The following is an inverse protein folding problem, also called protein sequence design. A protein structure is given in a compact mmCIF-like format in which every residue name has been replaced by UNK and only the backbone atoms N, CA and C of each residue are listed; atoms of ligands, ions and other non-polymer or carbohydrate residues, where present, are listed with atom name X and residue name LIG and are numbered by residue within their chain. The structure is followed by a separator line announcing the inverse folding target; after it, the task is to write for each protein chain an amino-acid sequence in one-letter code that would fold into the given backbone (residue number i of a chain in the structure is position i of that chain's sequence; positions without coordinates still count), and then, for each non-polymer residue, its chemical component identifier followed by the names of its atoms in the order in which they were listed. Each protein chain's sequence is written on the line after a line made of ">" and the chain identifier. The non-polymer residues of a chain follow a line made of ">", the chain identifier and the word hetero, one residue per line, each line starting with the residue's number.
data_IF_808442697548
#
_entry.id   IF_808442697548
#
_cell.length_a   1.000
_cell.length_b   1.000
_cell.length_c   1.000
_cell.angle_alpha   90.00
_cell.angle_beta   90.00
_cell.angle_gamma   90.00
#
_symmetry.space_group_name_H-M   'P 1'
#
loop_
_entity.id
_entity.type
_entity.pdbx_description
1 polymer ?
#
# COMPACT_ATOMS: atom_id res chain seq x y z
N UNK A 1 -8.66 16.13 -22.03
CA UNK A 1 -7.20 15.84 -21.08
C UNK A 1 -6.24 15.38 -22.13
N UNK A 2 -5.19 16.13 -22.54
CA UNK A 2 -3.99 16.11 -23.56
C UNK A 2 -3.35 14.51 -23.71
N UNK A 3 -3.71 13.75 -24.65
CA UNK A 3 -2.84 12.25 -24.50
C UNK A 3 -1.82 12.43 -24.83
N UNK A 4 -0.95 11.37 -23.91
CA UNK A 4 0.59 11.70 -23.83
C UNK A 4 1.48 10.64 -25.08
N UNK A 5 1.75 11.26 -25.93
CA UNK A 5 2.35 10.57 -27.18
C UNK A 5 3.06 9.32 -26.52
N UNK A 6 3.19 8.53 -27.31
CA UNK A 6 3.86 7.52 -27.70
C UNK A 6 5.81 7.49 -27.42
N UNK A 7 6.23 6.35 -26.35
CA UNK A 7 7.89 6.47 -26.85
C UNK A 7 8.17 6.21 -27.43
N UNK A 8 9.22 5.99 -28.29
CA UNK A 8 9.96 5.22 -29.04
C UNK A 8 10.00 3.60 -28.95
N UNK A 9 10.43 3.23 -27.97
CA UNK A 9 10.02 1.73 -27.63
C UNK A 9 8.62 1.56 -27.87
N UNK A 10 7.81 2.07 -27.48
CA UNK A 10 6.13 1.86 -27.62
C UNK A 10 5.73 1.65 -29.05
N UNK A 11 6.59 3.21 -29.97
CA UNK A 11 6.22 2.58 -31.05
C UNK A 11 6.84 1.93 -31.87
N UNK A 12 8.18 1.18 -31.37
CA UNK A 12 8.98 -0.30 -32.37
C UNK A 12 8.15 -1.04 -31.66
N UNK A 13 7.09 -0.94 -30.66
CA UNK A 13 6.83 -2.30 -30.22
C UNK A 13 5.46 -2.45 -31.07
N UNK A 14 4.73 -1.42 -31.16
CA UNK A 14 3.30 -1.86 -32.16
C UNK A 14 3.79 -1.92 -33.50
N UNK A 15 4.72 -1.74 -33.95
CA UNK A 15 5.21 -2.11 -35.54
C UNK A 15 5.36 -2.89 -35.36
N UNK A 16 5.91 -3.67 -34.30
CA UNK A 16 6.50 -5.08 -34.64
C UNK A 16 4.94 -6.04 -34.32
N UNK A 17 4.50 -5.27 -33.54
CA UNK A 17 2.87 -6.21 -33.55
C UNK A 17 1.89 -5.99 -35.03
N UNK A 18 2.02 -5.03 -35.75
CA UNK A 18 1.86 -5.09 -36.96
C UNK A 18 2.28 -5.73 -37.81
N UNK A 19 3.52 -5.95 -38.10
CA UNK A 19 4.20 -7.21 -38.80
C UNK A 19 4.14 -8.64 -38.16
N UNK A 20 3.41 -8.81 -37.07
CA UNK A 20 2.59 -10.12 -37.25
C UNK A 20 3.59 -10.81 -36.08
N UNK A 21 4.30 -10.04 -35.27
CA UNK A 21 5.65 -10.20 -34.34
C UNK A 21 6.24 -11.92 -34.45
N UNK A 22 7.04 -11.50 -35.82
CA UNK A 22 8.41 -12.25 -35.90
C UNK A 22 8.93 -13.13 -34.59
N UNK A 23 9.29 -14.46 -34.94
CA UNK A 23 9.72 -14.95 -33.41
C UNK A 23 11.04 -14.72 -33.97
N UNK A 24 11.89 -14.54 -32.63
CA UNK A 24 13.22 -14.32 -32.86
C UNK A 24 13.85 -12.99 -32.05
N UNK A 25 12.99 -11.70 -32.06
CA UNK A 25 13.39 -10.46 -32.01
C UNK A 25 13.38 -10.24 -30.65
N UNK A 26 12.49 -10.47 -29.84
CA UNK A 26 12.78 -10.47 -28.21
C UNK A 26 12.93 -11.58 -27.60
N UNK A 27 13.81 -11.95 -26.73
CA UNK A 27 14.00 -13.19 -26.01
C UNK A 27 13.49 -13.15 -24.20
N UNK A 28 13.10 -11.64 -24.04
CA UNK A 28 12.78 -11.07 -22.77
C UNK A 28 10.93 -10.93 -22.58
N UNK A 29 10.96 -10.56 -21.84
CA UNK A 29 8.93 -10.26 -21.20
C UNK A 29 8.66 -8.71 -21.65
N UNK A 30 10.08 -8.18 -21.77
CA UNK A 30 9.61 -6.48 -22.22
C UNK A 30 8.77 -5.92 -23.40
N UNK A 31 8.28 -6.95 -24.32
CA UNK A 31 7.21 -6.18 -25.22
C UNK A 31 5.51 -6.83 -24.83
N UNK A 32 6.37 -7.92 -24.13
CA UNK A 32 4.39 -7.93 -23.21
C UNK A 32 3.87 -6.78 -22.06
N UNK A 33 4.88 -6.22 -21.64
CA UNK A 33 4.77 -5.04 -20.75
C UNK A 33 4.35 -4.05 -21.69
N UNK A 34 5.12 -3.35 -22.42
CA UNK A 34 4.79 -2.28 -23.57
C UNK A 34 3.72 -2.60 -24.17
N UNK A 35 3.10 -4.12 -24.63
CA UNK A 35 2.01 -4.20 -25.35
C UNK A 35 0.63 -4.39 -24.46
N UNK A 36 0.87 -4.32 -23.16
CA UNK A 36 0.42 -3.99 -22.17
C UNK A 36 -0.30 -2.80 -21.76
N UNK A 37 1.03 -1.58 -22.36
CA UNK A 37 0.66 -0.13 -21.82
C UNK A 37 -0.28 0.08 -23.33
N UNK A 38 -0.10 -0.54 -24.51
CA UNK A 38 -0.14 0.16 -25.75
C UNK A 38 -2.21 -0.42 -25.63
N UNK A 39 -2.05 -1.61 -25.01
CA UNK A 39 -3.81 -1.94 -24.95
C UNK A 39 -4.52 -1.16 -23.70
N UNK A 40 -3.62 -0.49 -22.97
CA UNK A 40 -4.50 0.25 -22.47
C UNK A 40 -4.78 1.36 -21.89
N UNK A 41 -4.32 2.09 -23.94
CA UNK A 41 -4.38 3.18 -24.79
C UNK A 41 -5.23 2.91 -25.64
N UNK A 42 -5.57 1.36 -25.76
CA UNK A 42 -6.48 1.24 -26.92
C UNK A 42 -6.34 0.66 -28.32
N UNK A 43 -4.59 0.77 -28.60
CA UNK A 43 -4.04 0.94 -29.89
C UNK A 43 -3.21 -0.96 -30.21
N UNK A 44 -3.71 -1.79 -29.26
CA UNK A 44 -3.64 -3.05 -29.55
C UNK A 44 -4.38 -3.81 -28.63
N UNK A 45 -4.79 -5.10 -28.91
CA UNK A 45 -5.47 -6.29 -28.06
C UNK A 45 -4.89 -7.30 -28.14
N UNK A 46 -4.24 -7.55 -26.75
CA UNK A 46 -3.74 -8.47 -26.24
C UNK A 46 -4.56 -9.84 -25.48
N UNK A 47 -3.89 -11.08 -25.62
CA UNK A 47 -5.15 -11.65 -25.35
C UNK A 47 -3.90 -12.92 -24.94
N UNK A 48 -4.29 -14.11 -24.32
CA UNK A 48 -3.87 -15.36 -23.58
C UNK A 48 -2.46 -14.81 -22.48
N UNK A 49 -1.39 -15.51 -22.28
CA UNK A 49 -0.60 -15.56 -20.85
C UNK A 49 0.89 -16.26 -21.61
N UNK A 50 1.35 -15.57 -20.41
CA UNK A 50 2.53 -16.69 -20.47
C UNK A 50 3.61 -16.99 -22.04
N UNK A 51 4.29 -18.21 -22.19
CA UNK A 51 4.16 -18.41 -23.51
C UNK A 51 3.15 -18.25 -24.58
N UNK A 52 2.13 -18.24 -24.50
CA UNK A 52 0.61 -18.40 -25.48
C UNK A 52 0.09 -16.59 -25.22
N UNK A 53 0.84 -15.86 -25.36
CA UNK A 53 0.36 -14.74 -25.42
C UNK A 53 0.10 -14.04 -26.77
N UNK A 54 -0.70 -13.39 -27.57
CA UNK A 54 -0.81 -12.78 -28.69
C UNK A 54 -1.21 -11.38 -28.10
N UNK A 55 -0.85 -10.40 -29.42
CA UNK A 55 -1.13 -9.14 -29.49
C UNK A 55 -1.56 -8.95 -30.96
N UNK A 56 -2.86 -7.99 -30.91
CA UNK A 56 -2.93 -7.86 -32.78
C UNK A 56 -3.67 -6.30 -32.14
N UNK A 57 -3.14 -6.00 -33.35
CA UNK A 57 -3.48 -4.18 -33.57
C UNK A 57 -5.28 -4.03 -33.65
N UNK A 58 -5.18 -2.80 -33.41
CA UNK A 58 -6.35 -2.19 -33.39
C UNK A 58 -6.57 -1.49 -34.48
N UNK A 59 -8.00 -0.77 -34.79
CA UNK A 59 -8.50 0.44 -35.49
C UNK A 59 -7.48 1.59 -35.26
N UNK A 60 -7.20 1.92 -33.92
CA UNK A 60 -6.64 2.84 -33.23
C UNK A 60 -5.19 2.81 -33.55
N UNK A 61 -4.64 1.60 -33.13
CA UNK A 61 -3.67 1.15 -33.42
C UNK A 61 -2.74 1.93 -34.38
N UNK A 62 -3.62 1.14 -35.89
CA UNK A 62 -3.42 1.23 -37.28
C UNK A 62 -3.16 2.77 -37.47
N UNK A 63 -4.16 3.66 -36.85
CA UNK A 63 -4.44 5.04 -37.15
C UNK A 63 -3.22 6.07 -36.54
N UNK A 64 -3.00 5.55 -35.44
CA UNK A 64 -1.83 5.90 -34.88
C UNK A 64 -0.49 5.87 -35.65
N UNK A 65 -0.53 4.69 -36.16
CA UNK A 65 0.78 4.44 -37.07
C UNK A 65 0.85 5.21 -38.59
N UNK A 66 -0.14 5.54 -38.56
CA UNK A 66 -0.56 6.37 -40.22
C UNK A 66 -0.37 7.71 -40.17
N UNK A 67 -0.95 7.95 -38.71
CA UNK A 67 -0.95 9.47 -38.40
C UNK A 67 -0.08 10.51 -37.82
N UNK A 68 0.19 9.39 -36.46
CA UNK A 68 1.13 9.83 -35.65
C UNK A 68 0.13 10.48 -34.46
N UNK A 69 -0.97 10.44 -34.90
CA UNK A 69 -1.89 11.09 -33.79
C UNK A 69 -3.07 9.79 -33.59
N UNK A 70 -4.04 10.59 -32.41
CA UNK A 70 -4.88 9.09 -31.91
C UNK A 70 -5.81 9.42 -32.70
N UNK A 71 -7.63 8.72 -33.01
CA UNK A 71 -8.32 8.54 -33.56
C UNK A 71 -9.32 9.51 -33.02
N UNK A 72 -10.31 10.46 -33.33
CA UNK A 72 -10.75 11.51 -32.65
C UNK A 72 -12.27 10.58 -32.25
N UNK A 73 -12.37 10.63 -30.51
CA UNK A 73 -13.55 9.95 -30.10
C UNK A 73 -14.59 10.45 -30.03
N UNK A 74 -15.61 9.42 -30.28
CA UNK A 74 -17.18 9.41 -30.12
C UNK A 74 -17.66 10.58 -28.95
N UNK A 75 -16.80 10.74 -27.74
CA UNK A 75 -17.25 11.14 -26.58
C UNK A 75 -16.87 12.53 -26.08
N UNK A 76 -16.72 13.31 -27.10
CA UNK A 76 -16.47 14.54 -26.88
C UNK A 76 -18.14 14.91 -26.68
N UNK A 77 -18.48 15.87 -25.36
CA UNK A 77 -20.22 16.37 -25.28
C UNK A 77 -19.99 17.94 -25.90
N UNK A 78 -20.12 18.00 -26.86
CA UNK A 78 -19.73 19.31 -27.76
C UNK A 78 -20.38 19.55 -29.45
N UNK A 79 -21.18 18.95 -29.64
CA UNK A 79 -22.34 18.85 -30.31
C UNK A 79 -23.65 18.20 -30.47
N UNK A 80 -24.75 18.66 -30.17
CA UNK A 80 -26.09 18.43 -30.52
C UNK A 80 -26.19 18.78 -31.67
N UNK A 81 -26.80 18.52 -32.68
CA UNK A 81 -28.25 18.87 -33.39
C UNK A 81 -28.34 17.28 -34.90
N UNK A 82 -29.64 17.38 -34.86
CA UNK A 82 -30.28 16.39 -35.46
C UNK A 82 -30.09 15.13 -36.11
N UNK A 83 -31.30 14.27 -36.56
CA UNK A 83 -31.23 12.85 -35.82
C UNK A 83 -31.38 11.93 -36.99
N UNK A 84 -31.62 10.65 -36.55
CA UNK A 84 -31.56 9.14 -37.25
C UNK A 84 -31.95 9.08 -38.77
N UNK A 85 -31.54 7.53 -39.07
CA UNK A 85 -32.39 6.97 -39.15
C UNK A 85 -32.05 5.26 -38.22
N UNK A 86 -33.06 4.63 -38.13
CA UNK A 86 -33.28 3.44 -38.05
C UNK A 86 -33.07 2.22 -38.88
N UNK A 87 -32.05 1.08 -39.15
CA UNK A 87 -32.53 -0.07 -40.27
C UNK A 87 -33.56 -1.25 -39.74
N UNK A 88 -34.97 -1.53 -40.15
CA UNK A 88 -35.77 -1.97 -40.40
C UNK A 88 -35.02 -3.36 -40.85
N UNK A 89 -35.38 -4.42 -40.17
CA UNK A 89 -35.26 -5.31 -40.86
C UNK A 89 -35.39 -5.94 -42.22
N UNK A 90 -34.39 -6.51 -42.86
CA UNK A 90 -35.01 -6.99 -43.87
C UNK A 90 -34.22 -8.68 -44.27
N UNK A 91 -34.87 -9.77 -44.34
CA UNK A 91 -34.65 -11.40 -44.66
C UNK A 91 -33.84 -11.71 -45.36
N UNK A 92 -32.86 -12.13 -45.07
CA UNK A 92 -32.41 -13.36 -45.62
C UNK A 92 -31.73 -14.24 -47.31
N UNK A 93 -31.05 -14.37 -47.74
CA UNK A 93 -31.06 -16.14 -47.48
C UNK A 93 -29.42 -16.50 -47.20
N UNK A 94 -29.43 -17.68 -46.35
CA UNK A 94 -28.23 -18.84 -46.10
C UNK A 94 -28.09 -18.78 -47.53
N UNK A 95 -26.70 -19.92 -47.65
CA UNK A 95 -26.40 -21.86 -47.56
C UNK A 95 -26.16 -22.39 -46.90
N UNK A 96 -25.96 -23.33 -46.71
CA UNK A 96 -25.50 -24.60 -45.97
C UNK A 96 -24.41 -24.84 -44.94
N UNK A 97 -25.10 -25.39 -43.90
CA UNK A 97 -24.47 -26.13 -42.56
C UNK A 97 -23.49 -27.34 -43.49
N UNK A 98 -22.17 -27.34 -42.21
CA UNK A 98 -22.00 -28.44 -42.07
C UNK A 98 -21.40 -28.59 -40.51
N UNK A 99 -21.88 -29.81 -39.96
CA UNK A 99 -22.01 -30.64 -39.07
C UNK A 99 -21.86 -29.80 -37.58
N UNK A 100 -22.86 -30.24 -36.69
CA UNK A 100 -22.88 -30.05 -35.53
C UNK A 100 -21.26 -31.28 -34.80
N UNK A 101 -20.39 -30.73 -34.40
CA UNK A 101 -19.98 -30.88 -33.35
C UNK A 101 -19.78 -30.56 -32.16
N UNK A 102 -20.37 -31.39 -31.37
CA UNK A 102 -20.14 -31.12 -29.77
C UNK A 102 -19.31 -30.63 -29.14
N UNK A 103 -20.05 -29.14 -28.93
CA UNK A 103 -18.55 -28.00 -27.88
C UNK A 103 -18.93 -28.55 -26.69
N UNK A 104 -17.60 -29.67 -26.04
CA UNK A 104 -17.73 -29.67 -24.52
C UNK A 104 -17.62 -28.19 -23.54
N UNK A 105 -17.98 -28.45 -22.88
CA UNK A 105 -18.84 -27.31 -22.24
C UNK A 105 -17.27 -26.51 -21.37
N UNK A 106 -16.82 -25.35 -21.76
CA UNK A 106 -15.85 -24.61 -21.11
C UNK A 106 -15.77 -24.80 -20.11
N UNK A 107 -14.82 -24.93 -19.64
CA UNK A 107 -14.60 -24.51 -18.19
C UNK A 107 -14.74 -22.88 -17.19
N UNK A 108 -14.88 -23.06 -16.47
CA UNK A 108 -15.18 -21.27 -16.19
C UNK A 108 -13.66 -20.50 -15.97
N UNK A 109 -13.56 -19.46 -15.99
CA UNK A 109 -12.43 -18.35 -16.25
C UNK A 109 -11.96 -18.71 -14.85
N UNK A 110 -10.59 -18.91 -14.66
CA UNK A 110 -9.32 -18.75 -13.84
C UNK A 110 -9.36 -17.43 -12.82
N UNK A 111 -10.04 -17.50 -11.88
CA UNK A 111 -10.15 -16.31 -10.61
C UNK A 111 -8.92 -16.13 -10.41
N UNK A 112 -7.93 -14.87 -10.28
CA UNK A 112 -6.73 -14.26 -10.37
C UNK A 112 -6.74 -14.72 -8.61
N UNK A 113 -5.23 -14.49 -8.32
CA UNK A 113 -5.21 -14.68 -6.93
C UNK A 113 -5.88 -13.76 -5.55
N UNK A 114 -5.59 -12.30 -6.45
CA UNK A 114 -6.66 -11.67 -5.81
C UNK A 114 -7.46 -11.66 -5.68
N UNK A 115 -8.39 -12.04 -6.48
CA UNK A 115 -9.92 -12.11 -7.18
C UNK A 115 -10.47 -13.37 -6.04
N UNK A 116 -9.59 -14.37 -6.19
CA UNK A 116 -9.60 -15.25 -5.32
C UNK A 116 -9.62 -15.16 -3.84
N UNK A 117 -9.21 -14.03 -3.34
CA UNK A 117 -8.75 -13.70 -2.12
C UNK A 117 -10.08 -13.23 -1.79
N UNK A 118 -10.71 -11.70 -2.32
CA UNK A 118 -11.16 -10.94 -2.38
C UNK A 118 -12.80 -11.71 -2.62
N UNK A 119 -12.53 -12.79 -3.15
CA UNK A 119 -13.83 -13.99 -3.36
C UNK A 119 -14.29 -14.72 -2.04
N UNK A 120 -13.24 -14.89 -1.86
CA UNK A 120 -12.99 -15.82 -0.26
C UNK A 120 -13.50 -15.04 0.94
N UNK A 121 -13.09 -13.93 0.77
CA UNK A 121 -13.56 -12.95 2.28
C UNK A 121 -15.27 -12.36 1.98
N UNK A 122 -15.57 -11.83 0.97
CA UNK A 122 -16.57 -11.71 0.56
C UNK A 122 -17.76 -13.08 1.22
N UNK A 123 -17.50 -13.85 0.53
CA UNK A 123 -18.05 -15.60 0.92
C UNK A 123 -18.18 -15.92 2.28
N UNK A 124 -17.35 -15.31 3.01
CA UNK A 124 -17.18 -15.37 4.68
C UNK A 124 -18.21 -14.81 5.30
N UNK A 125 -18.79 -15.71 6.36
CA UNK A 125 -19.90 -15.21 7.16
C UNK A 125 -19.20 -13.99 7.84
N UNK A 126 -18.25 -13.57 8.90
CA UNK A 126 -17.69 -12.91 9.35
C UNK A 126 -16.91 -12.03 8.35
N UNK A 127 -16.82 -12.41 6.72
CA UNK A 127 -15.68 -11.22 6.47
C UNK A 127 -14.05 -11.81 6.63
N UNK A 128 -14.31 -12.94 7.08
CA UNK A 128 -12.57 -13.29 7.79
C UNK A 128 -12.04 -14.80 7.09
N UNK A 129 -10.87 -14.89 6.91
CA UNK A 129 -10.35 -15.85 6.08
C UNK A 129 -9.35 -16.33 7.60
N UNK A 130 -8.93 -17.90 7.89
CA UNK A 130 -7.72 -18.23 8.37
C UNK A 130 -6.71 -18.48 7.59
N UNK A 131 -5.37 -18.42 7.63
CA UNK A 131 -4.31 -18.04 6.85
C UNK A 131 -3.31 -19.05 7.24
N UNK A 132 -2.49 -19.41 7.13
CA UNK A 132 -0.98 -20.45 7.60
C UNK A 132 -0.32 -18.68 8.02
N UNK A 133 0.31 -18.94 9.34
CA UNK A 133 1.34 -18.14 9.46
C UNK A 133 2.51 -17.65 8.44
N UNK A 134 2.59 -18.57 7.77
CA UNK A 134 3.98 -19.03 6.75
C UNK A 134 3.48 -17.69 5.29
N UNK A 135 1.96 -17.91 5.31
CA UNK A 135 1.21 -16.94 4.22
C UNK A 135 1.19 -15.78 4.76
N UNK A 136 1.38 -15.20 5.56
CA UNK A 136 1.18 -13.86 6.23
C UNK A 136 1.99 -12.98 5.18
N UNK A 137 2.88 -12.89 4.70
CA UNK A 137 3.37 -12.10 3.57
C UNK A 137 2.65 -11.75 2.46
N UNK A 138 2.07 -12.87 1.89
CA UNK A 138 1.72 -13.45 0.91
C UNK A 138 0.24 -12.40 0.58
N UNK A 139 -0.26 -13.22 2.22
CA UNK A 139 -1.71 -12.28 1.73
C UNK A 139 -1.58 -10.51 2.07
N UNK A 140 -0.85 -9.83 2.88
CA UNK A 140 -0.44 -8.65 2.74
C UNK A 140 -0.16 -8.20 0.97
N UNK A 141 0.68 -9.10 0.33
CA UNK A 141 0.55 -8.48 -0.90
C UNK A 141 -0.39 -8.64 -1.65
N UNK A 142 -1.40 -9.64 -1.36
CA UNK A 142 -2.78 -9.70 -1.93
C UNK A 142 -3.50 -8.16 -1.49
N UNK A 143 -3.65 -7.97 -0.19
CA UNK A 143 -4.18 -6.67 -0.11
C UNK A 143 -3.74 -5.34 -0.53
N UNK A 144 -2.42 -5.26 -0.72
CA UNK A 144 -1.98 -3.96 -1.19
C UNK A 144 -2.37 -4.20 -2.64
N UNK A 145 -2.23 -5.41 -3.31
CA UNK A 145 -2.84 -5.41 -4.68
C UNK A 145 -3.92 -5.41 -4.99
N UNK A 146 -4.95 -5.73 -4.42
CA UNK A 146 -6.14 -5.63 -3.97
C UNK A 146 -6.89 -3.69 -3.98
N UNK A 147 -6.32 -3.04 -3.04
CA UNK A 147 -6.05 -1.72 -2.92
C UNK A 147 -5.46 -1.13 -4.06
N UNK A 148 -4.78 -1.68 -4.64
CA UNK A 148 -4.08 -1.01 -5.90
C UNK A 148 -4.67 -0.55 -7.25
N UNK A 149 -5.25 -1.95 -7.37
CA UNK A 149 -6.52 -2.10 -8.21
C UNK A 149 -7.86 -1.59 -8.10
N UNK A 150 -7.72 -1.25 -6.71
CA UNK A 150 -9.18 -0.87 -6.75
C UNK A 150 -10.49 -1.84 -6.74
N UNK A 151 -10.06 -3.00 -6.23
CA UNK A 151 -10.55 -4.41 -5.57
C UNK A 151 -11.54 -4.61 -4.40
N UNK A 152 -11.17 -3.57 -3.55
CA UNK A 152 -11.63 -3.78 -2.57
C UNK A 152 -12.95 -2.88 -2.29
N UNK A 153 -14.31 -3.08 -1.61
CA UNK A 153 -15.00 -2.70 -2.21
C UNK A 153 -15.12 -1.03 -1.47
N UNK A 154 -15.59 0.26 -1.75
CA UNK A 154 -15.79 0.82 -1.40
C UNK A 154 -16.12 1.43 -0.24
N UNK A 155 -15.69 1.78 1.15
CA UNK A 155 -15.31 2.11 2.38
C UNK A 155 -15.46 0.87 3.06
N UNK A 156 -14.51 -0.12 3.04
CA UNK A 156 -14.15 -1.61 3.25
C UNK A 156 -12.47 -1.33 3.12
N UNK A 157 -12.03 -2.37 4.15
CA UNK A 157 -10.44 -2.23 4.03
C UNK A 157 -9.93 -4.09 4.21
N UNK A 158 -8.93 -4.49 3.36
CA UNK A 158 -8.43 -5.80 3.73
C UNK A 158 -7.26 -5.78 4.96
N UNK A 159 -7.53 -6.23 6.20
CA UNK A 159 -6.50 -6.80 6.94
C UNK A 159 -5.52 -7.78 7.23
N UNK A 160 -4.40 -7.86 7.71
CA UNK A 160 -4.01 -8.97 8.09
C UNK A 160 -3.28 -9.29 9.10
N UNK A 161 -3.87 -9.98 9.96
CA UNK A 161 -3.41 -9.97 11.30
C UNK A 161 -2.45 -11.16 11.51
N UNK A 162 -1.69 -11.48 12.63
CA UNK A 162 -0.53 -12.41 12.66
C UNK A 162 -0.64 -12.90 13.93
N UNK A 163 -0.79 -13.80 15.15
CA UNK A 163 -0.45 -14.16 16.32
C UNK A 163 0.50 -15.24 15.92
N UNK A 164 2.07 -14.44 16.77
CA UNK A 164 3.48 -15.50 16.72
C UNK A 164 3.20 -16.69 18.15
N UNK A 165 2.56 -16.08 19.06
CA UNK A 165 2.58 -17.49 19.85
C UNK A 165 1.37 -19.04 20.08
N UNK A 166 0.09 -18.17 18.76
CA UNK A 166 -0.69 -19.76 18.67
C UNK A 166 -0.05 -19.79 17.10
N UNK A 167 0.46 -19.18 16.39
CA UNK A 167 0.80 -19.16 14.74
C UNK A 167 -0.12 -19.56 13.68
N UNK A 168 -1.50 -18.56 14.07
CA UNK A 168 -2.68 -18.46 13.58
C UNK A 168 -2.12 -16.94 13.29
N UNK A 169 -3.29 -16.63 11.28
CA UNK A 169 -2.97 -15.47 10.92
C UNK A 169 -4.61 -15.23 10.05
N UNK A 170 -4.84 -14.70 10.30
CA UNK A 170 -6.07 -13.96 9.20
C UNK A 170 -6.14 -12.88 8.72
N UNK A 171 -7.07 -12.97 7.29
CA UNK A 171 -7.28 -11.94 6.60
C UNK A 171 -8.39 -11.82 6.93
N UNK A 172 -9.13 -10.10 7.36
CA UNK A 172 -10.60 -9.89 7.43
C UNK A 172 -10.63 -8.54 6.07
N UNK A 173 -12.16 -8.88 5.41
CA UNK A 173 -12.64 -7.49 4.96
C UNK A 173 -13.73 -7.41 5.84
N UNK A 174 -13.16 -5.81 6.29
CA UNK A 174 -13.62 -4.59 7.02
C UNK A 174 -14.64 -3.60 7.02
N UNK A 175 -15.40 -3.14 6.77
CA UNK A 175 -15.99 -1.39 7.21
C UNK A 175 -14.46 -0.81 7.43
N UNK A 176 -14.01 -0.03 6.38
CA UNK A 176 -13.55 1.18 6.86
C UNK A 176 -14.34 1.90 7.95
N UNK A 177 -14.00 2.67 9.07
CA UNK A 177 -14.58 2.70 9.94
C UNK A 177 -14.83 3.80 9.99
N UNK A 178 -16.37 4.29 9.86
CA UNK A 178 -16.93 5.79 9.69
C UNK A 178 -16.23 7.28 9.86
N UNK A 179 -15.21 7.17 10.82
CA UNK A 179 -14.03 8.54 11.08
C UNK A 179 -12.64 8.24 10.02
N UNK A 180 -12.66 6.95 9.16
CA UNK A 180 -11.32 6.81 8.33
C UNK A 180 -11.95 7.43 6.49
N UNK A 181 -13.46 7.29 6.66
CA UNK A 181 -13.85 7.90 5.45
C UNK A 181 -14.49 9.39 5.88
N UNK A 182 -14.11 10.09 6.76
CA UNK A 182 -14.59 11.27 7.41
C UNK A 182 -13.21 12.35 6.52
N UNK A 183 -13.50 12.96 5.47
CA UNK A 183 -12.56 13.87 4.97
C UNK A 183 -12.36 15.17 5.83
N UNK A 184 -11.21 14.72 6.58
CA UNK A 184 -9.81 15.40 7.94
C UNK A 184 -9.78 16.64 7.44
N UNK A 185 -9.80 18.21 8.32
CA UNK A 185 -9.44 19.05 8.13
C UNK A 185 -7.70 18.87 7.38
N UNK A 186 -6.89 19.24 6.42
CA UNK A 186 -5.48 19.11 6.02
C UNK A 186 -4.95 20.03 7.47
N UNK A 187 -3.91 19.24 8.19
CA UNK A 187 -3.06 19.92 8.60
C UNK A 187 -1.91 20.61 7.71
N UNK A 188 -1.26 21.80 7.66
CA UNK A 188 -1.22 22.61 7.03
C UNK A 188 0.88 22.95 7.24
N UNK A 189 1.46 22.16 6.47
CA UNK A 189 3.12 21.80 6.15
C UNK A 189 3.61 23.58 6.37
N UNK A 190 4.48 23.80 7.38
CA UNK A 190 5.15 24.84 6.75
C UNK A 190 5.85 24.92 5.62
N UNK A 191 5.88 25.97 5.23
CA UNK A 191 6.84 26.13 3.90
C UNK A 191 8.30 26.54 4.03
N UNK A 192 8.40 26.59 5.69
CA UNK A 192 9.61 26.75 6.04
C UNK A 192 10.13 26.77 7.40
N UNK A 193 11.32 26.49 8.21
CA UNK A 193 10.92 26.36 9.62
C UNK A 193 11.37 27.71 10.60
N UNK A 194 10.26 28.56 10.15
CA UNK A 194 10.76 29.99 10.87
C UNK A 194 10.29 29.97 12.29
N UNK A 195 11.30 29.67 13.14
CA UNK A 195 11.24 29.44 14.84
C UNK A 195 10.82 28.06 15.32
N UNK A 196 11.79 27.10 14.76
CA UNK A 196 11.30 25.88 15.27
C UNK A 196 10.88 25.50 16.55
N UNK A 197 9.91 24.48 16.63
CA UNK A 197 10.23 23.92 18.33
C UNK A 197 10.61 23.25 19.16
N UNK A 198 11.02 23.24 20.32
CA UNK A 198 11.72 22.56 21.26
C UNK A 198 12.24 21.31 20.40
N UNK A 199 11.14 20.34 19.79
CA UNK A 199 11.48 19.24 19.41
C UNK A 199 12.41 18.97 18.32
N UNK A 200 11.95 19.83 16.80
CA UNK A 200 12.56 20.18 15.87
C UNK A 200 13.86 20.39 16.39
N UNK A 201 14.62 21.46 17.17
CA UNK A 201 15.76 21.74 17.63
C UNK A 201 16.54 20.62 17.94
N UNK A 202 16.11 19.37 18.88
CA UNK A 202 16.58 18.28 19.31
C UNK A 202 16.65 17.29 18.08
N UNK A 203 15.96 17.16 16.93
CA UNK A 203 15.94 16.65 15.93
C UNK A 203 16.70 16.85 15.06
N UNK A 204 16.92 18.41 14.90
CA UNK A 204 17.43 18.64 14.13
C UNK A 204 19.30 18.37 14.18
N UNK A 205 19.50 18.39 15.53
CA UNK A 205 21.37 17.97 15.76
C UNK A 205 21.23 16.11 15.97
N UNK A 206 19.70 15.41 15.85
CA UNK A 206 19.85 13.46 15.58
C UNK A 206 21.07 13.53 14.47
N UNK A 207 21.85 12.28 13.99
CA UNK A 207 22.58 11.49 13.25
C UNK A 207 22.18 10.55 13.07
N UNK A 208 21.13 10.18 13.35
CA UNK A 208 20.59 8.70 13.37
C UNK A 208 19.24 8.52 12.98
N UNK A 209 18.29 10.18 12.43
CA UNK A 209 17.18 9.92 11.41
C UNK A 209 17.48 8.95 10.36
N UNK A 210 18.98 8.82 9.73
CA UNK A 210 19.03 7.86 8.71
C UNK A 210 18.12 8.52 6.99
N UNK A 211 18.26 10.16 7.15
CA UNK A 211 17.68 10.95 6.27
C UNK A 211 19.07 11.52 5.38
N UNK A 212 18.88 11.66 4.22
CA UNK A 212 19.82 12.56 3.76
C UNK A 212 19.29 13.78 3.53
N UNK A 213 20.98 15.14 3.64
CA UNK A 213 20.16 16.47 3.38
C UNK A 213 19.12 17.06 2.51
N UNK A 214 19.02 16.36 1.85
CA UNK A 214 18.50 17.15 0.72
C UNK A 214 16.97 16.75 1.25
N UNK A 215 16.88 15.54 2.12
CA UNK A 215 15.03 15.12 2.66
C UNK A 215 15.48 15.66 3.79
N UNK A 216 15.97 15.94 4.52
CA UNK A 216 16.30 15.96 5.83
C UNK A 216 15.17 17.18 6.04
N UNK A 217 15.50 18.50 5.91
CA UNK A 217 14.42 19.55 5.50
C UNK A 217 12.84 19.41 5.50
N UNK A 218 12.18 18.82 4.27
CA UNK A 218 11.15 17.93 4.29
C UNK A 218 10.58 17.45 5.80
N UNK A 219 11.13 16.01 6.35
CA UNK A 219 11.20 15.56 7.21
C UNK A 219 10.92 16.64 8.70
N UNK A 220 11.99 16.89 8.83
CA UNK A 220 11.71 18.39 9.85
C UNK A 220 10.25 19.55 9.78
N UNK A 221 10.06 19.44 8.44
CA UNK A 221 9.11 20.78 8.50
C UNK A 221 7.49 19.54 8.53
N UNK A 222 7.37 18.39 7.88
CA UNK A 222 6.67 17.42 8.09
C UNK A 222 6.03 16.74 10.33
N UNK A 223 7.33 17.02 10.64
CA UNK A 223 7.19 16.69 11.91
C UNK A 223 7.02 18.24 12.79
N UNK A 224 7.44 19.41 12.56
CA UNK A 224 6.68 20.24 12.96
C UNK A 224 5.58 20.66 12.62
N UNK A 225 4.58 20.51 11.17
CA UNK A 225 3.45 20.13 11.44
C UNK A 225 2.63 19.42 12.54
N UNK A 226 3.03 18.60 12.66
CA UNK A 226 2.30 17.30 13.73
C UNK A 226 2.67 17.84 15.04
N UNK A 227 3.52 18.37 15.37
CA UNK A 227 4.27 19.11 16.50
C UNK A 227 3.33 20.18 16.65
N UNK A 228 2.76 21.27 16.25
CA UNK A 228 2.11 22.15 15.84
C UNK A 228 0.41 21.99 16.34
N UNK A 229 0.14 21.11 15.36
CA UNK A 229 -1.25 20.47 15.10
C UNK A 229 -1.56 19.62 16.53
N UNK A 230 -0.39 18.91 17.43
CA UNK A 230 -0.86 18.04 18.41
C UNK A 230 -1.15 18.53 19.28
N UNK A 231 -0.22 19.95 19.87
CA UNK A 231 -0.26 20.98 20.62
C UNK A 231 -1.32 21.75 20.70
N UNK A 232 -1.63 22.11 19.32
CA UNK A 232 -3.04 22.68 19.72
C UNK A 232 -4.85 21.94 19.86
N UNK A 233 -4.19 20.70 19.66
CA UNK A 233 -5.24 19.83 20.22
C UNK A 233 -5.22 19.17 21.95
N UNK A 234 -3.86 20.09 22.53
CA UNK A 234 -3.69 19.91 23.86
C UNK A 234 -2.78 18.42 24.38
N UNK A 235 -2.31 18.33 23.18
CA UNK A 235 -1.46 17.07 23.36
C UNK A 235 -0.15 17.14 23.76
N UNK A 236 0.85 16.80 24.44
CA UNK A 236 1.74 16.90 24.40
C UNK A 236 3.06 16.14 24.06
N UNK A 237 3.91 17.00 23.13
CA UNK A 237 4.98 16.24 22.10
C UNK A 237 6.07 16.40 22.55
N UNK A 238 7.10 15.41 22.77
CA UNK A 238 8.35 15.72 23.05
C UNK A 238 9.48 14.74 22.34
N UNK A 239 10.93 15.70 21.81
CA UNK A 239 11.72 14.68 21.06
C UNK A 239 12.33 13.43 21.75
N UNK A 240 12.44 12.52 21.77
CA UNK A 240 13.26 10.83 22.02
C UNK A 240 14.33 11.37 21.94
N UNK A 241 15.17 11.22 22.77
CA UNK A 241 16.77 11.23 22.80
C UNK A 241 17.25 10.21 21.52
N UNK A 242 18.36 10.79 21.19
CA UNK A 242 19.38 9.43 20.16
C UNK A 242 19.63 8.02 20.95
N UNK A 243 19.58 6.83 20.76
CA UNK A 243 20.07 5.97 21.02
C UNK A 243 21.42 5.91 20.98
N UNK A 244 22.17 5.83 22.38
CA UNK A 244 23.76 6.08 22.01
C UNK A 244 24.47 4.78 22.09
N UNK A 245 25.16 4.88 20.85
CA UNK A 245 26.01 3.66 20.35
C UNK A 245 26.87 3.16 21.49
N UNK A 246 27.28 2.30 21.77
CA UNK A 246 28.47 1.49 22.65
C UNK A 246 29.60 1.35 21.80
N UNK A 247 30.89 1.32 22.49
CA UNK A 247 32.07 1.33 21.82
C UNK A 247 32.31 0.67 20.56
N UNK A 248 31.59 0.01 20.20
CA UNK A 248 31.55 -0.90 19.09
C UNK A 248 30.95 -0.67 17.97
N UNK A 249 29.73 0.74 18.21
CA UNK A 249 29.33 1.43 17.73
C UNK A 249 27.50 0.66 16.86
N UNK A 250 27.57 -0.26 18.43
CA UNK A 250 26.18 -0.92 18.37
C UNK A 250 25.38 0.07 18.80
N UNK A 251 23.93 0.12 18.63
CA UNK A 251 22.98 1.38 19.02
C UNK A 251 22.21 -0.07 19.62
N UNK A 252 21.96 0.37 21.27
CA UNK A 252 21.32 -0.45 22.30
C UNK A 252 19.54 0.23 22.34
N UNK A 253 18.20 -0.48 21.30
CA UNK A 253 17.19 0.74 21.38
C UNK A 253 16.52 -0.32 22.50
N UNK A 254 15.89 0.99 23.50
CA UNK A 254 15.40 0.36 24.23
C UNK A 254 13.82 0.75 24.32
N UNK A 255 12.92 0.95 24.92
CA UNK A 255 11.74 1.33 24.82
C UNK A 255 11.51 2.70 25.00
N UNK A 256 12.34 3.48 25.82
CA UNK A 256 12.47 4.94 26.14
C UNK A 256 13.70 5.49 25.02
N UNK A 257 14.50 4.56 24.05
CA UNK A 257 15.39 5.18 23.26
C UNK A 257 14.42 5.42 21.46
N UNK A 258 13.34 4.19 21.48
CA UNK A 258 13.16 4.12 20.07
C UNK A 258 12.08 5.18 19.58
N UNK A 259 12.21 5.58 18.34
CA UNK A 259 11.34 6.36 17.62
C UNK A 259 12.34 7.79 17.71
N UNK A 260 11.51 8.60 17.05
CA UNK A 260 11.99 9.98 16.90
C UNK A 260 11.50 11.05 17.72
N UNK A 261 10.04 11.08 17.61
CA UNK A 261 9.22 11.67 18.89
C UNK A 261 8.27 10.96 19.47
N UNK A 262 7.60 11.45 20.91
CA UNK A 262 6.80 11.13 21.93
C UNK A 262 5.44 11.92 21.74
N UNK A 263 4.71 11.42 21.59
CA UNK A 263 3.22 12.04 21.62
C UNK A 263 2.15 11.38 22.74
N UNK A 264 1.75 12.12 23.41
CA UNK A 264 0.85 12.23 24.83
C UNK A 264 -0.01 12.46 25.01
N UNK A 265 -1.34 11.83 24.35
CA UNK A 265 -2.37 11.59 25.11
C UNK A 265 -3.44 11.17 26.37
N UNK A 266 -3.45 12.56 26.96
CA UNK A 266 -3.97 12.01 28.59
C UNK A 266 -3.14 10.40 28.83
N UNK A 267 -3.77 9.32 29.04
CA UNK A 267 -2.77 8.63 29.49
C UNK A 267 -1.67 7.36 28.88
N UNK A 268 -2.18 8.06 27.29
CA UNK A 268 -1.73 7.38 26.26
C UNK A 268 -0.49 7.98 25.65
N UNK A 269 0.60 7.18 25.67
CA UNK A 269 1.79 7.29 25.01
C UNK A 269 2.03 6.51 23.36
N UNK A 270 2.71 7.31 22.20
CA UNK A 270 2.46 7.23 21.04
C UNK A 270 3.95 7.07 20.51
N UNK A 271 4.70 6.78 20.11
CA UNK A 271 6.20 7.43 19.28
C UNK A 271 6.24 6.58 18.15
N UNK A 272 6.72 8.00 17.35
CA UNK A 272 6.79 7.99 15.87
C UNK A 272 8.13 8.12 15.64
N UNK A 273 8.61 7.49 14.20
CA UNK A 273 9.54 7.90 13.41
C UNK A 273 9.31 8.31 12.39
N UNK A 274 9.99 9.29 11.94
CA UNK A 274 10.04 9.70 10.35
C UNK A 274 11.52 8.56 9.43
N UNK A 275 10.89 8.54 8.37
CA UNK A 275 12.55 7.83 7.82
C UNK A 275 12.60 8.26 6.09
N UNK A 276 13.44 7.90 5.48
CA UNK A 276 13.83 7.80 3.98
C UNK A 276 13.36 6.93 3.44
N UNK A 277 12.65 6.95 2.39
CA UNK A 277 12.44 5.17 1.60
C UNK A 277 13.79 5.16 0.77
N UNK A 278 14.12 3.54 1.04
CA UNK A 278 15.44 3.48 0.08
C UNK A 278 14.84 2.24 -1.23
N UNK A 279 14.95 2.53 -2.46
CA UNK A 279 14.95 1.88 -3.30
C UNK A 279 16.14 0.85 -3.89
N UNK A 280 15.35 -0.91 -4.11
CA UNK A 280 16.38 -2.24 -3.97
C UNK A 280 17.41 -1.88 -5.21
N UNK A 281 18.32 -1.60 -5.66
CA UNK A 281 19.07 -2.26 -6.66
C UNK A 281 20.24 -3.27 -6.71
N UNK A 282 20.56 -3.83 -7.68
CA UNK A 282 21.69 -4.79 -7.64
C UNK A 282 23.15 -4.04 -7.31
N UNK A 283 23.40 -4.97 -6.68
CA UNK A 283 24.55 -4.19 -5.76
C UNK A 283 25.93 -4.79 -6.67
N UNK A 284 27.40 -3.59 -7.35
CA UNK A 284 27.78 -3.54 -7.60
C UNK A 284 29.16 -3.45 -6.65
N UNK A 285 29.43 -4.81 -6.91
CA UNK A 285 31.00 -5.27 -5.96
C UNK A 285 31.70 -4.11 -6.53
N UNK A 286 32.47 -3.82 -5.21
CA UNK A 286 34.05 -2.92 -5.45
C UNK A 286 35.01 -3.61 -5.39
N UNK A 287 36.22 -3.09 -5.97
CA UNK A 287 37.47 -4.04 -6.30
C UNK A 287 38.25 -4.29 -4.64
N UNK A 288 37.34 -4.17 -3.32
CA UNK A 288 37.85 -3.96 -2.19
C UNK A 288 36.98 -5.11 -1.76
N UNK A 289 35.96 -5.25 -2.11
CA UNK A 289 34.86 -6.24 -1.88
C UNK A 289 35.15 -8.16 -2.54
N UNK A 290 35.65 -7.88 -4.13
CA UNK A 290 36.15 -8.67 -4.64
C UNK A 290 37.09 -9.76 -4.18
N UNK A 291 38.15 -8.85 -3.67
CA UNK A 291 38.96 -9.10 -2.75
C UNK A 291 38.62 -9.95 -1.80
N UNK A 292 37.72 -9.35 -0.96
CA UNK A 292 37.30 -10.10 0.47
C UNK A 292 36.64 -11.54 0.00
N UNK A 293 35.95 -11.22 -1.55
CA UNK A 293 35.44 -12.80 -1.73
C UNK A 293 35.98 -13.97 -2.36
N UNK A 294 37.12 -13.64 -2.74
CA UNK A 294 38.44 -14.35 -2.69
C UNK A 294 38.62 -15.31 -1.56
N UNK A 295 38.20 -14.41 -0.54
CA UNK A 295 38.90 -15.02 0.52
C UNK A 295 37.76 -15.78 1.53
N UNK A 296 36.49 -15.98 0.90
CA UNK A 296 35.37 -16.73 1.26
C UNK A 296 34.46 -15.79 2.03
N UNK A 297 34.58 -14.25 1.76
CA UNK A 297 33.12 -13.27 2.26
C UNK A 297 32.28 -13.48 1.30
N UNK A 298 31.06 -13.04 1.66
CA UNK A 298 29.85 -13.06 1.07
C UNK A 298 29.82 -12.03 0.63
N UNK A 299 29.20 -11.58 -0.94
CA UNK A 299 29.15 -10.41 -1.53
C UNK A 299 27.18 -10.11 -1.27
N UNK A 300 27.07 -8.64 -1.01
CA UNK A 300 25.84 -8.68 -0.85
C UNK A 300 25.05 -8.69 -2.56
N UNK A 301 23.93 -9.11 -2.63
CA UNK A 301 23.01 -8.92 -3.68
C UNK A 301 22.60 -7.71 -4.15
N UNK A 302 22.16 -6.62 -2.75
CA UNK A 302 21.56 -5.77 -3.06
C UNK A 302 21.90 -4.72 -2.71
N UNK A 303 21.82 -3.51 -2.93
CA UNK A 303 22.24 -2.19 -2.23
C UNK A 303 21.21 -1.31 -1.90
N UNK A 304 20.40 -0.50 -1.19
CA UNK A 304 19.69 0.09 -0.84
C UNK A 304 19.98 1.65 -0.99
N UNK A 305 19.12 2.27 -2.05
CA UNK A 305 19.93 3.62 -2.25
C UNK A 305 18.59 4.66 -1.66
N UNK A 306 19.02 5.47 -0.95
CA UNK A 306 17.83 6.60 -1.00
C UNK A 306 17.27 6.99 -1.50
N UNK A 307 15.93 7.64 -1.71
CA UNK A 307 14.97 7.60 -2.55
C UNK A 307 14.32 9.42 -2.17
N UNK A 308 14.08 10.23 -2.85
CA UNK A 308 13.58 11.44 -2.34
C UNK A 308 12.15 11.36 -1.39
N UNK A 309 11.84 10.31 -1.27
CA UNK A 309 10.55 9.89 -0.54
C UNK A 309 10.47 9.32 0.86
N UNK A 310 10.04 10.33 1.50
CA UNK A 310 10.03 10.19 2.98
C UNK A 310 8.88 8.88 3.55
N UNK A 311 8.75 8.96 4.79
CA UNK A 311 7.43 7.47 6.15
C UNK A 311 7.99 7.88 6.76
N UNK A 312 6.27 7.91 7.71
CA UNK A 312 6.35 8.01 9.01
C UNK A 312 5.69 6.13 9.33
N UNK A 313 6.28 6.09 10.62
CA UNK A 313 5.39 4.96 11.11
C UNK A 313 5.38 5.17 12.77
N UNK A 314 4.53 4.23 13.54
CA UNK A 314 4.43 4.41 14.77
C UNK A 314 5.22 3.01 15.23
N UNK A 315 5.76 3.55 16.23
CA UNK A 315 7.14 2.57 16.97
C UNK A 315 6.68 1.19 17.77
N UNK A 316 5.30 1.99 18.70
CA UNK A 316 4.54 1.00 19.71
C UNK A 316 4.34 -0.01 19.61
N UNK A 317 5.52 -0.55 20.98
CA UNK A 317 5.32 -2.59 20.74
C UNK A 317 4.08 -2.92 21.52
N UNK A 318 3.62 -4.52 21.04
CA UNK A 318 2.93 -4.91 21.35
C UNK A 318 1.10 -3.87 21.75
N UNK A 319 0.95 -3.22 20.58
CA UNK A 319 -0.29 -2.42 20.63
C UNK A 319 -0.54 -2.34 18.76
N UNK A 320 -1.76 -3.06 18.40
CA UNK A 320 -1.96 -3.20 17.04
C UNK A 320 -2.86 -2.08 16.71
N UNK A 321 -2.44 -1.02 15.20
CA UNK A 321 -3.10 -0.37 15.06
C UNK A 321 -3.62 -0.35 13.75
N UNK A 322 -4.70 0.24 13.27
CA UNK A 322 -5.42 -0.13 11.94
C UNK A 322 -4.25 0.64 10.58
N UNK A 323 -3.86 1.85 10.98
CA UNK A 323 -2.44 2.39 10.41
C UNK A 323 -0.88 2.47 10.86
N UNK A 324 -0.37 1.63 10.67
CA UNK A 324 1.12 2.21 11.24
C UNK A 324 2.63 2.31 10.57
N UNK A 325 2.10 3.01 9.26
CA UNK A 325 3.12 3.27 8.60
C UNK A 325 2.13 4.06 7.24
N UNK A 326 2.54 5.14 6.95
CA UNK A 326 2.17 6.45 5.63
C UNK A 326 3.64 6.45 4.87
N UNK A 327 3.28 6.97 3.56
CA UNK A 327 4.91 6.84 3.00
C UNK A 327 4.23 7.78 1.64
N UNK A 328 5.47 8.57 1.52
CA UNK A 328 4.99 9.63 -0.03
C UNK A 328 5.02 8.42 -0.86
N UNK A 329 3.72 8.85 -1.82
CA UNK A 329 3.22 8.45 -2.95
C UNK A 329 2.85 9.23 -3.91
N UNK A 330 2.79 8.55 -5.46
CA UNK A 330 2.64 9.09 -6.83
C UNK A 330 1.21 10.03 -6.52
N UNK A 331 0.36 9.67 -6.26
CA UNK A 331 -1.25 10.02 -5.75
C UNK A 331 -1.33 10.31 -4.94
N UNK A 332 -0.20 10.71 -3.80
CA UNK A 332 -0.79 11.08 -2.60
C UNK A 332 0.42 11.52 -1.80
N UNK A 333 0.64 12.74 -1.66
CA UNK A 333 2.05 12.75 -0.87
C UNK A 333 1.62 12.50 1.13
N UNK A 334 3.31 12.29 1.63
CA UNK A 334 3.15 12.24 3.17
C UNK A 334 2.34 13.56 3.77
N UNK A 335 1.89 14.54 3.35
CA UNK A 335 1.62 15.88 4.02
C UNK A 335 0.20 15.60 4.50
N UNK A 336 -0.40 14.96 2.90
CA UNK A 336 -2.10 14.67 3.16
C UNK A 336 -2.21 13.69 3.93
N UNK A 337 -1.43 12.92 4.82
CA UNK A 337 -1.08 11.88 5.52
C UNK A 337 -1.02 12.41 7.08
N UNK A 338 -0.79 13.26 7.31
CA UNK A 338 -0.67 13.80 8.82
C UNK A 338 -1.94 14.14 9.46
N UNK A 339 -2.91 14.16 8.83
CA UNK A 339 -4.53 14.24 9.47
C UNK A 339 -5.05 12.61 10.15
N UNK A 340 -4.38 11.86 9.34
CA UNK A 340 -5.02 10.13 9.41
C UNK A 340 -3.89 9.90 10.36
N UNK A 341 -2.62 10.42 10.42
CA UNK A 341 -1.69 9.62 11.42
C UNK A 341 -2.51 10.12 12.81
N UNK A 342 -2.71 11.63 13.00
CA UNK A 342 -3.04 11.89 14.22
C UNK A 342 -4.76 11.72 14.90
N UNK A 343 -5.52 11.32 13.69
CA UNK A 343 -6.63 10.65 13.96
C UNK A 343 -6.58 8.82 14.48
N UNK A 344 -5.41 7.84 13.73
CA UNK A 344 -5.31 6.92 14.21
C UNK A 344 -4.91 6.83 15.74
N UNK A 345 -4.03 7.99 16.15
CA UNK A 345 -3.67 7.88 17.74
C UNK A 345 -4.99 7.98 18.53
N UNK A 346 -5.41 9.39 18.60
CA UNK A 346 -6.83 9.54 19.11
C UNK A 346 -7.50 8.64 18.84
N UNK A 347 -7.75 7.47 18.56
CA UNK A 347 -8.87 6.49 18.28
C UNK A 347 -7.84 4.61 18.75
N UNK A 348 -6.95 4.88 18.59
CA UNK A 348 -6.74 3.74 19.18
C UNK A 348 -4.99 3.92 20.63
N UNK A 349 -6.22 3.38 21.60
CA UNK A 349 -5.76 3.68 23.14
C UNK A 349 -5.21 2.32 23.40
N UNK A 350 -3.59 2.56 23.34
CA UNK A 350 -2.67 1.54 24.17
C UNK A 350 -3.17 1.12 25.15
N UNK A 351 -3.86 -0.27 26.03
CA UNK A 351 -4.64 -0.20 26.85
C UNK A 351 -5.75 -0.99 26.90
N UNK A 352 -6.28 -0.73 25.52
CA UNK A 352 -7.68 -1.33 25.58
C UNK A 352 -7.91 -2.39 24.29
N UNK A 353 -7.51 -3.07 24.89
CA UNK A 353 -7.58 -4.92 23.98
C UNK A 353 -7.47 -6.11 24.45
N UNK A 354 -9.47 -5.92 24.97
CA UNK A 354 -10.16 -6.97 24.85
C UNK A 354 -11.30 -7.33 25.66
N UNK A 355 -11.48 -5.89 25.90
CA UNK A 355 -13.51 -5.64 26.46
C UNK A 355 -13.65 -4.53 25.73
N UNK A 356 -15.18 -4.18 25.58
CA UNK A 356 -16.08 -3.03 25.25
C UNK A 356 -16.38 -3.27 23.81
N UNK A 357 -15.97 -4.05 23.14
CA UNK A 357 -17.10 -3.85 21.65
C UNK A 357 -18.19 -5.31 21.55
N UNK A 358 -18.79 -6.08 23.43
CA UNK A 358 -19.68 -6.37 23.36
C UNK A 358 -20.57 -6.05 24.20
N UNK A 359 -21.68 -5.17 23.82
CA UNK A 359 -22.76 -4.88 24.56
C UNK A 359 -24.11 -5.95 25.02
N UNK A 360 -23.31 -6.29 25.99
CA UNK A 360 -24.44 -7.53 26.84
C UNK A 360 -24.01 -7.52 28.14
N UNK A 361 -24.93 -6.57 28.90
CA UNK A 361 -24.42 -6.84 30.00
C UNK A 361 -25.46 -8.02 30.88
N UNK A 362 -24.96 -9.07 31.62
CA UNK A 362 -25.71 -9.56 32.31
C UNK A 362 -26.07 -9.13 33.75
N UNK A 363 -27.58 -9.01 33.60
CA UNK A 363 -28.26 -8.26 35.08
C UNK A 363 -28.24 -9.44 35.85
N UNK A 364 -27.48 -9.78 37.09
CA UNK A 364 -28.26 -10.54 38.48
C UNK A 364 -27.37 -9.64 39.31
N UNK A 365 -28.49 -10.22 40.13
CA UNK A 365 -28.46 -9.15 41.26
C UNK A 365 -27.52 -9.26 42.79
N UNK A 366 -27.30 -7.91 43.36
CA UNK A 366 -27.09 -8.09 44.79
C UNK A 366 -27.67 -8.73 45.43
N UNK A 367 -26.81 -9.74 46.33
CA UNK A 367 -27.44 -10.05 47.76
C UNK A 367 -26.45 -9.93 48.29
N UNK A 368 -26.06 -9.32 49.14
CA UNK A 368 -25.53 -9.40 50.55
C UNK A 368 -25.30 -10.35 51.39
N UNK A 369 -24.44 -9.70 52.08
CA UNK A 369 -23.86 -11.45 52.74
C UNK A 369 -22.50 -10.89 53.74
N UNK A 370 -22.48 -9.92 54.52
CA UNK A 370 -21.48 -9.46 55.57
C UNK A 370 -21.20 -11.03 55.94
N UNK A 371 -19.97 -10.15 56.66
CA UNK A 371 -18.79 -10.95 58.20
C UNK A 371 -18.23 -12.10 58.32
N UNK A 372 -16.72 -11.55 58.73
CA UNK A 372 -16.32 -12.47 59.68
C UNK A 372 -14.95 -12.33 59.85
N UNK A 373 -13.87 -11.85 60.07
CA UNK A 373 -12.46 -12.32 60.23
C UNK A 373 -12.56 -13.72 61.22
N UNK A 374 -11.34 -14.50 60.94
CA UNK A 374 -10.26 -15.13 62.09
C UNK A 374 -9.02 -14.79 61.64
N UNK A 375 -8.28 -15.47 62.51
CA UNK A 375 -6.91 -14.92 62.29
C UNK A 375 -6.45 -16.48 62.92
N UNK A 376 -4.82 -16.83 62.53
CA UNK A 376 -4.12 -17.73 63.20
C UNK A 376 -3.56 -18.85 62.68
N UNK A 377 -2.57 -19.37 62.73
CA UNK A 377 -1.17 -19.18 63.26
C UNK A 377 0.07 -19.42 62.47
N UNK A 378 1.07 -18.54 63.03
CA UNK A 378 2.47 -19.21 62.98
C UNK A 378 2.76 -20.58 63.92
N UNK A 379 3.16 -21.48 63.02
CA UNK A 379 4.48 -22.62 64.22
C UNK A 379 5.07 -23.71 62.79
N UNK A 380 6.47 -24.09 62.91
CA UNK A 380 7.48 -23.40 63.35
C UNK A 380 8.72 -23.62 62.90
#
# INVERSE_FOLDING_TARGET
>A
MARIPLNDLQLEILTWIRDGTPDGVYEDYRPRIVARALHNRGLVDVSGHGKNWRATLTTGGAYHLEHGDYPPSDDDPAATSAPRPRPTARTKPAPASKAVAERKPRKPPRVGPTDAMMNTLTAAEDHRIEVEYGQVQRYRQLALTAGRFKKIPDGMQVTVSSDYPTRTAHVTLELLPEWRTRTLDPIPVPGALRGPSDVIKALGTRDDLDIRAAEKNRALRLVEALVVEARHREYTVVAIPAPRKDRWGYVQRTEENTGHIKITLGPDEYRLSIYQLTEKVEHVATKSELARAVRGYALPKWDYIPTGRLGIRIDNRGVTFWGDSWTDRDDQPLDDALPQILQELELTRPGVSGELLTGVRPLFPTTGGERSRSARPRSG
#
